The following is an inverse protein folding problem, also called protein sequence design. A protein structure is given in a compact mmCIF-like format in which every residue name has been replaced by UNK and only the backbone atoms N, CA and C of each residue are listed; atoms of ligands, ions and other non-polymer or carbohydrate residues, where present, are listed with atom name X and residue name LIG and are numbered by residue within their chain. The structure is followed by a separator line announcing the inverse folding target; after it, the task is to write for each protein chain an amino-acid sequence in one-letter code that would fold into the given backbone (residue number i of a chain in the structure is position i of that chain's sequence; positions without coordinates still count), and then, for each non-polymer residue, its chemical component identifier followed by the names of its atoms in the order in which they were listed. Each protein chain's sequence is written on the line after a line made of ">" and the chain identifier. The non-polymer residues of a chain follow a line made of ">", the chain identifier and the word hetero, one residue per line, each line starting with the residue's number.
data_IF_421178351776
#
_entry.id   IF_421178351776
#
_cell.length_a   1.000
_cell.length_b   1.000
_cell.length_c   1.000
_cell.angle_alpha   90.00
_cell.angle_beta   90.00
_cell.angle_gamma   90.00
#
_symmetry.space_group_name_H-M   'P 1'
#
loop_
_entity.id
_entity.type
_entity.pdbx_description
1 polymer ?
#
# COMPACT_ATOMS: atom_id res chain seq x y z
N UNK A 1 -0.63 29.94 -19.57
CA UNK A 1 -1.88 29.27 -19.12
C UNK A 1 -2.68 30.26 -18.62
N UNK A 2 -4.08 30.41 -18.68
CA UNK A 2 -4.83 31.33 -18.24
C UNK A 2 -4.79 30.77 -16.31
N UNK A 3 -4.88 31.91 -15.45
CA UNK A 3 -4.79 31.34 -14.06
C UNK A 3 -6.20 30.26 -13.73
N UNK A 4 -7.36 30.22 -14.59
CA UNK A 4 -8.47 29.09 -13.92
C UNK A 4 -7.62 27.48 -15.03
N UNK A 5 -6.69 28.04 -15.95
CA UNK A 5 -6.30 26.35 -16.18
C UNK A 5 -4.89 26.21 -15.07
N UNK A 6 -4.30 26.77 -14.92
CA UNK A 6 -3.80 26.76 -13.44
C UNK A 6 -3.55 26.44 -12.37
N UNK A 7 -5.27 26.87 -12.13
CA UNK A 7 -6.06 25.73 -10.56
C UNK A 7 -6.34 24.85 -11.65
N UNK A 8 -6.83 24.06 -12.40
CA UNK A 8 -7.80 23.30 -12.71
C UNK A 8 -6.52 22.07 -12.77
N UNK A 9 -5.31 22.52 -13.50
CA UNK A 9 -4.13 21.79 -13.35
C UNK A 9 -3.77 21.56 -11.79
N UNK A 10 -4.05 22.13 -10.72
CA UNK A 10 -3.62 21.98 -9.77
C UNK A 10 -5.08 20.56 -8.96
N UNK A 11 -5.62 21.12 -8.90
CA UNK A 11 -6.98 20.25 -8.90
C UNK A 11 -6.62 18.98 -9.34
N UNK A 12 -6.56 18.74 -10.64
CA UNK A 12 -6.44 17.12 -11.36
C UNK A 12 -5.28 16.64 -10.35
N UNK A 13 -3.69 17.15 -10.55
CA UNK A 13 -2.90 16.71 -9.95
C UNK A 13 -3.28 16.21 -8.80
N UNK A 14 -4.21 16.63 -7.78
CA UNK A 14 -4.08 16.62 -5.95
C UNK A 14 -5.46 14.96 -6.55
N UNK A 15 -6.18 15.32 -7.16
CA UNK A 15 -7.70 14.26 -7.19
C UNK A 15 -7.67 13.30 -7.77
N UNK A 16 -6.44 12.95 -8.62
CA UNK A 16 -6.30 11.80 -9.76
C UNK A 16 -5.62 10.50 -8.93
N UNK A 17 -6.05 9.63 -8.63
CA UNK A 17 -5.34 8.60 -8.49
C UNK A 17 -4.09 7.76 -8.84
N UNK A 18 -3.62 8.59 -9.97
CA UNK A 18 -2.31 8.48 -10.80
C UNK A 18 -1.54 9.17 -9.94
N UNK A 19 -1.72 10.42 -9.30
CA UNK A 19 -0.94 11.50 -8.87
C UNK A 19 0.39 11.17 -8.07
N UNK A 20 0.43 10.08 -7.17
CA UNK A 20 1.47 9.16 -6.60
C UNK A 20 2.55 8.75 -7.39
N UNK A 21 1.94 8.25 -8.23
CA UNK A 21 2.82 7.40 -9.41
C UNK A 21 3.55 8.51 -9.83
N UNK A 22 2.85 9.25 -10.78
CA UNK A 22 2.92 10.34 -11.94
C UNK A 22 3.81 11.52 -11.33
N UNK A 23 4.11 11.87 -9.53
CA UNK A 23 4.79 12.89 -9.35
C UNK A 23 6.28 12.03 -8.74
N UNK A 24 5.99 11.07 -8.52
CA UNK A 24 7.62 9.89 -8.50
C UNK A 24 8.41 10.34 -9.41
N UNK A 25 7.95 10.01 -10.76
CA UNK A 25 8.66 9.56 -12.10
C UNK A 25 8.67 10.55 -12.70
N UNK A 26 8.33 11.55 -12.40
CA UNK A 26 8.31 13.02 -12.40
C UNK A 26 9.79 13.36 -11.99
N UNK A 27 9.89 13.32 -10.53
CA UNK A 27 10.57 13.92 -9.47
C UNK A 27 11.91 13.13 -9.93
N UNK A 28 11.90 12.08 -10.06
CA UNK A 28 13.18 10.65 -10.33
C UNK A 28 13.11 10.56 -11.59
N UNK A 29 13.18 11.15 -12.84
CA UNK A 29 13.02 11.31 -14.34
C UNK A 29 12.94 9.82 -14.49
N UNK A 30 12.29 9.18 -13.96
CA UNK A 30 11.58 7.23 -14.64
C UNK A 30 11.42 7.56 -15.72
N UNK A 31 11.70 6.60 -16.75
CA UNK A 31 11.75 6.61 -18.22
C UNK A 31 10.45 5.09 -18.57
N UNK A 32 10.54 3.84 -17.21
CA UNK A 32 10.25 2.39 -17.29
C UNK A 32 8.48 2.77 -17.37
N UNK A 33 7.80 1.62 -17.13
CA UNK A 33 6.01 1.56 -16.79
C UNK A 33 5.84 2.03 -15.42
N UNK A 34 4.95 2.80 -15.53
CA UNK A 34 4.35 4.04 -14.67
C UNK A 34 2.35 3.87 -14.72
N UNK A 35 2.10 3.30 -13.68
CA UNK A 35 0.97 3.63 -13.32
C UNK A 35 0.51 3.03 -11.72
N UNK A 36 -0.49 3.43 -11.48
CA UNK A 36 -1.49 3.30 -10.25
C UNK A 36 -2.30 2.06 -9.98
N UNK A 37 -2.13 1.21 -8.84
CA UNK A 37 -3.66 0.23 -8.10
C UNK A 37 -3.73 1.01 -7.73
N UNK A 38 -5.43 0.26 -7.26
CA UNK A 38 -6.28 0.45 -6.46
C UNK A 38 -6.94 -0.56 -6.29
N UNK A 39 -6.70 -0.58 -4.55
CA UNK A 39 -7.55 -1.90 -4.24
C UNK A 39 -7.44 -1.71 -2.83
N UNK A 40 -8.01 -0.66 -2.35
CA UNK A 40 -8.04 -0.02 -0.77
C UNK A 40 -6.36 -0.57 0.17
N UNK A 41 -6.86 -0.63 1.11
CA UNK A 41 -5.77 -1.16 1.99
C UNK A 41 -4.70 -2.04 1.26
N UNK A 42 -5.50 -2.79 0.28
CA UNK A 42 -4.22 -3.79 -0.09
C UNK A 42 -3.63 -3.19 -1.46
N UNK A 43 -3.90 -1.87 -1.57
CA UNK A 43 -2.92 -1.11 -2.48
C UNK A 43 -1.50 -1.38 -3.06
N UNK A 44 -1.11 -1.05 -1.54
CA UNK A 44 0.30 -1.16 -1.67
C UNK A 44 1.39 -2.19 -1.62
N UNK A 45 0.59 -3.10 -1.05
CA UNK A 45 0.82 -4.35 -1.19
C UNK A 45 1.12 -5.07 -2.83
N UNK A 46 -0.05 -4.99 -3.38
CA UNK A 46 -0.33 -4.77 -4.58
C UNK A 46 0.89 -4.34 -5.73
N UNK A 47 0.72 -3.22 -5.54
CA UNK A 47 1.95 -2.62 -5.88
C UNK A 47 3.44 -3.02 -5.79
N UNK A 48 3.74 -3.27 -4.66
CA UNK A 48 5.41 -4.73 -4.61
C UNK A 48 5.04 -6.06 -5.14
N UNK A 49 3.87 -6.04 -5.21
CA UNK A 49 4.12 -7.58 -5.69
C UNK A 49 3.65 -7.17 -7.17
N UNK A 50 3.14 -6.62 -8.04
CA UNK A 50 2.84 -6.47 -8.96
C UNK A 50 4.94 -5.78 -9.76
N UNK A 51 5.45 -5.08 -8.79
CA UNK A 51 7.00 -4.89 -8.69
C UNK A 51 7.96 -5.97 -9.14
N UNK A 52 7.67 -6.93 -8.11
CA UNK A 52 8.19 -8.18 -8.17
C UNK A 52 8.41 -8.88 -9.53
N UNK A 53 6.81 -8.90 -9.77
CA UNK A 53 6.61 -9.66 -11.13
C UNK A 53 7.53 -8.72 -12.48
N UNK A 54 7.35 -7.72 -12.12
CA UNK A 54 7.79 -7.13 -13.52
C UNK A 54 9.49 -7.63 -13.21
N UNK A 55 9.76 -7.38 -12.21
CA UNK A 55 11.72 -7.84 -12.18
C UNK A 55 11.69 -9.25 -12.32
N UNK A 56 10.95 -10.51 -12.19
CA UNK A 56 11.02 -11.77 -12.38
C UNK A 56 10.71 -11.81 -13.83
N UNK A 57 9.87 -11.11 -14.62
CA UNK A 57 9.59 -11.46 -16.17
C UNK A 57 10.93 -10.28 -16.63
N UNK A 58 11.69 -10.08 -16.19
CA UNK A 58 13.16 -9.11 -17.20
C UNK A 58 12.54 -8.16 -17.56
N UNK A 59 11.12 -7.48 -17.07
CA UNK A 59 11.31 -5.74 -17.72
C UNK A 59 11.24 -4.79 -17.53
N UNK A 60 11.98 -5.08 -15.94
CA UNK A 60 12.24 -3.96 -15.15
C UNK A 60 13.38 -4.48 -14.34
N UNK A 61 14.14 -3.30 -14.26
CA UNK A 61 16.04 -3.77 -13.26
C UNK A 61 15.08 -3.75 -11.98
N UNK A 62 14.74 -2.41 -12.10
CA UNK A 62 14.52 -1.52 -10.66
C UNK A 62 13.13 -0.80 -10.66
N UNK A 63 11.64 -0.87 -9.55
CA UNK A 63 10.70 -0.38 -9.96
C UNK A 63 10.41 -0.09 -8.25
N UNK A 64 9.83 1.01 -8.39
CA UNK A 64 9.68 2.06 -7.23
C UNK A 64 8.66 2.01 -6.79
N UNK A 65 7.92 1.20 -5.58
CA UNK A 65 6.88 0.58 -5.14
C UNK A 65 6.35 0.57 -3.90
N UNK A 66 5.17 0.95 -3.80
CA UNK A 66 4.43 1.47 -2.34
C UNK A 66 3.00 2.23 -2.42
N UNK A 67 2.77 2.87 -1.65
CA UNK A 67 1.30 3.87 -1.57
C UNK A 67 1.86 5.23 -0.36
N UNK A 68 0.74 5.78 -0.82
CA UNK A 68 0.50 7.25 -0.15
C UNK A 68 -0.84 7.44 0.01
N UNK A 69 -1.51 8.25 1.15
CA UNK A 69 -2.51 8.41 1.65
C UNK A 69 -2.94 10.29 1.97
N UNK A 70 -3.75 10.46 2.51
CA UNK A 70 -4.45 11.98 2.24
C UNK A 70 -4.96 11.83 3.36
N UNK A 71 -4.43 12.12 4.55
CA UNK A 71 -5.95 12.72 5.28
C UNK A 71 -6.70 13.19 4.90
N UNK A 72 -8.15 13.32 4.85
CA UNK A 72 -9.23 14.77 4.18
C UNK A 72 -10.46 14.04 4.53
N UNK A 73 -11.28 15.04 5.52
CA UNK A 73 -12.88 15.00 5.89
C UNK A 73 -13.62 13.69 5.28
N UNK A 74 -13.07 14.12 3.51
CA UNK A 74 -14.14 12.96 2.87
C UNK A 74 -13.87 11.48 2.96
N UNK A 75 -12.91 10.93 3.06
CA UNK A 75 -12.42 9.67 3.47
C UNK A 75 -13.20 9.15 5.43
N UNK A 76 -12.83 10.65 6.47
CA UNK A 76 -12.90 10.67 7.58
C UNK A 76 -14.70 10.49 7.56
N UNK A 77 -15.74 11.21 6.81
CA UNK A 77 -16.96 10.77 6.75
C UNK A 77 -17.22 9.74 6.16
N UNK A 78 -17.21 8.95 5.15
CA UNK A 78 -16.86 7.89 4.63
C UNK A 78 -16.69 6.47 5.47
N UNK A 79 -15.86 6.44 6.65
CA UNK A 79 -15.88 5.66 7.98
C UNK A 79 -16.47 6.19 8.81
N UNK A 80 -17.06 7.15 9.08
CA UNK A 80 -17.89 7.58 9.99
C UNK A 80 -19.53 6.97 9.76
N UNK A 81 -20.20 7.15 8.55
CA UNK A 81 -21.14 6.64 8.24
C UNK A 81 -21.41 5.31 8.21
N UNK A 82 -20.01 4.55 8.13
CA UNK A 82 -19.70 3.07 8.64
C UNK A 82 -19.83 2.82 9.92
N UNK A 83 -19.67 3.63 10.61
CA UNK A 83 -19.99 3.39 12.26
C UNK A 83 -18.61 2.82 12.73
N UNK A 84 -16.69 2.86 11.78
CA UNK A 84 -16.09 2.18 11.94
C UNK A 84 -14.39 3.06 12.51
N UNK A 85 -15.34 4.26 13.21
CA UNK A 85 -14.43 5.62 13.75
C UNK A 85 -14.04 4.82 15.03
N UNK A 86 -13.25 5.28 15.98
CA UNK A 86 -13.55 5.80 17.19
C UNK A 86 -13.89 6.92 17.55
N UNK A 87 -14.84 6.13 18.99
CA UNK A 87 -15.83 7.37 19.30
C UNK A 87 -15.26 7.68 21.12
N UNK A 88 -15.10 6.75 21.12
CA UNK A 88 -14.96 6.21 22.88
C UNK A 88 -13.64 7.47 23.33
N UNK A 89 -12.81 7.94 22.93
CA UNK A 89 -11.44 8.32 23.32
C UNK A 89 -11.91 10.16 22.73
N UNK A 90 -12.74 10.86 22.53
CA UNK A 90 -13.25 11.79 21.65
C UNK A 90 -12.38 12.69 23.11
N UNK A 91 -12.77 12.75 24.41
CA UNK A 91 -12.22 13.62 25.02
C UNK A 91 -10.68 13.41 25.75
N UNK A 92 -9.86 12.40 25.29
CA UNK A 92 -8.52 11.64 25.76
C UNK A 92 -8.13 11.12 24.15
N UNK A 93 -7.68 12.39 23.40
CA UNK A 93 -7.13 11.85 21.94
C UNK A 93 -5.96 11.11 21.52
N UNK A 94 -5.04 11.59 22.78
CA UNK A 94 -3.94 10.75 22.40
C UNK A 94 -3.68 9.55 22.63
N UNK A 95 -4.87 8.83 23.12
CA UNK A 95 -4.92 7.45 24.03
C UNK A 95 -5.31 6.78 22.90
N UNK A 96 -6.06 7.83 21.43
CA UNK A 96 -7.62 7.05 20.77
C UNK A 96 -6.76 5.65 20.00
N UNK A 97 -5.88 6.15 19.14
CA UNK A 97 -5.15 4.92 18.34
C UNK A 97 -4.54 4.24 19.11
N UNK A 98 -4.73 2.58 18.70
CA UNK A 98 -4.18 1.61 19.91
C UNK A 98 -4.56 0.41 18.81
N UNK A 99 -4.28 -0.04 17.67
CA UNK A 99 -4.00 -0.98 16.73
C UNK A 99 -3.83 -2.00 17.92
N UNK A 100 -4.20 -3.00 17.53
CA UNK A 100 -4.40 -4.44 18.17
C UNK A 100 -4.60 -4.45 20.18
N UNK A 101 -4.84 -3.11 20.12
CA UNK A 101 -5.46 -3.15 21.95
C UNK A 101 -6.74 -4.06 21.96
N UNK A 102 -7.07 -4.51 23.15
CA UNK A 102 -8.84 -4.81 23.25
C UNK A 102 -9.50 -3.99 23.70
N UNK A 103 -9.50 -2.49 24.25
CA UNK A 103 -9.90 -1.67 24.31
C UNK A 103 -10.16 -1.10 23.64
N UNK A 104 -10.08 -1.14 21.89
CA UNK A 104 -10.00 -0.29 20.45
C UNK A 104 -11.35 -0.20 20.24
N UNK A 105 -11.94 0.79 19.38
CA UNK A 105 -13.27 1.15 19.34
C UNK A 105 -13.50 1.50 17.57
N UNK A 106 -12.42 1.57 17.41
CA UNK A 106 -12.66 1.89 15.68
C UNK A 106 -10.99 2.86 15.16
N UNK A 107 -11.13 2.90 13.72
CA UNK A 107 -10.32 3.26 13.43
C UNK A 107 -9.97 5.09 13.61
N UNK A 108 -8.87 5.08 13.76
CA UNK A 108 -8.17 6.72 14.18
C UNK A 108 -7.71 7.05 12.54
N UNK A 109 -8.65 8.31 11.28
CA UNK A 109 -8.02 8.27 10.15
C UNK A 109 -6.57 9.24 10.40
N UNK A 110 -5.95 8.79 9.71
CA UNK A 110 -4.24 9.57 9.35
C UNK A 110 -3.79 9.71 7.99
N UNK A 111 -2.85 9.94 7.73
CA UNK A 111 -2.27 9.90 6.47
C UNK A 111 -0.34 9.37 6.60
N UNK A 112 -0.30 8.96 5.61
CA UNK A 112 1.24 8.62 5.60
C UNK A 112 1.46 7.83 4.17
N UNK A 113 2.82 7.69 3.99
CA UNK A 113 3.26 7.67 2.63
C UNK A 113 4.72 6.47 2.87
N UNK A 114 4.91 5.37 1.87
CA UNK A 114 5.86 4.58 1.93
C UNK A 114 6.19 3.88 0.51
N UNK A 115 7.22 3.84 0.25
CA UNK A 115 7.83 3.40 -1.04
C UNK A 115 9.04 1.98 -0.46
N UNK A 116 8.92 1.30 -1.45
CA UNK A 116 10.31 0.16 -1.87
C UNK A 116 11.02 0.20 -2.53
N UNK A 117 12.01 0.33 -2.82
CA UNK A 117 12.88 0.55 -4.15
C UNK A 117 13.35 -1.11 -4.22
N UNK A 118 12.74 -1.75 -5.22
CA UNK A 118 12.87 -3.28 -5.54
C UNK A 118 13.77 -3.05 -6.96
N UNK A 119 15.02 -4.14 -6.61
CA UNK A 119 16.00 -4.68 -7.40
C UNK A 119 15.99 -5.79 -7.88
N UNK A 120 16.85 -5.96 -8.82
CA UNK A 120 16.86 -7.40 -9.37
C UNK A 120 18.32 -7.66 -8.38
N UNK A 121 18.02 -8.73 -7.87
CA UNK A 121 19.28 -8.75 -6.86
C UNK A 121 21.09 -9.30 -7.80
N UNK A 122 20.94 -9.31 -8.92
CA UNK A 122 22.33 -9.54 -9.13
C UNK A 122 22.69 -8.10 -9.93
N UNK A 123 21.79 -7.51 -10.14
CA UNK A 123 21.56 -5.74 -10.84
C UNK A 123 22.37 -5.29 -9.12
N UNK A 124 21.90 -5.59 -8.08
CA UNK A 124 21.99 -4.42 -6.69
C UNK A 124 23.19 -5.18 -6.87
N UNK A 125 23.90 -6.31 -6.16
CA UNK A 125 24.83 -6.66 -6.28
C UNK A 125 26.43 -6.39 -7.19
N UNK A 126 25.85 -6.43 -8.55
CA UNK A 126 26.78 -5.85 -9.29
C UNK A 126 27.43 -4.47 -9.25
N UNK A 127 26.16 -3.45 -9.11
CA UNK A 127 26.47 -2.14 -8.70
C UNK A 127 26.75 -1.78 -7.01
N UNK A 128 27.04 -3.03 -6.05
CA UNK A 128 27.29 -2.94 -4.71
C UNK A 128 26.04 -2.16 -4.36
N UNK A 129 25.20 -2.46 -4.24
CA UNK A 129 24.20 -1.87 -3.71
C UNK A 129 24.07 -2.29 -2.02
N UNK A 130 23.67 -1.51 -1.12
CA UNK A 130 23.06 -2.21 0.34
C UNK A 130 21.45 -2.74 0.06
N UNK A 131 21.82 -4.09 0.71
CA UNK A 131 20.56 -5.06 0.28
C UNK A 131 20.15 -5.08 1.94
N UNK A 132 18.95 -4.45 2.21
CA UNK A 132 18.32 -4.72 3.32
C UNK A 132 17.26 -5.79 3.71
N UNK A 133 16.79 -7.02 2.62
CA UNK A 133 16.09 -7.55 2.70
C UNK A 133 15.74 -8.15 1.19
N UNK A 134 15.47 -9.48 1.08
CA UNK A 134 15.06 -10.41 -0.31
C UNK A 134 13.26 -9.99 0.22
N UNK A 135 13.28 -9.88 -1.13
CA UNK A 135 11.27 -10.40 -1.39
C UNK A 135 11.10 -11.32 -1.91
N UNK A 136 10.83 -12.27 -1.35
CA UNK A 136 11.12 -13.90 -1.71
C UNK A 136 9.43 -14.44 -2.13
N UNK A 137 8.02 -13.65 -1.80
CA UNK A 137 6.93 -14.15 -2.33
C UNK A 137 5.92 -13.32 -1.93
N UNK A 138 4.66 -13.17 -3.05
CA UNK A 138 3.95 -12.55 -2.88
C UNK A 138 2.41 -13.48 -3.42
N UNK A 139 1.76 -12.97 -2.47
CA UNK A 139 0.24 -13.59 -2.92
C UNK A 139 -1.21 -12.83 -2.52
N UNK A 140 -1.45 -13.20 -3.91
CA UNK A 140 -3.13 -12.12 -3.72
C UNK A 140 -4.06 -12.90 -4.24
N UNK A 141 -5.38 -12.82 -3.44
CA UNK A 141 -6.45 -13.56 -3.89
C UNK A 141 -7.92 -12.78 -3.40
N UNK A 142 -8.86 -13.00 -4.13
CA UNK A 142 -10.22 -11.94 -3.36
C UNK A 142 -10.44 -13.31 -2.50
N UNK A 143 -11.32 -12.63 -1.39
CA UNK A 143 -11.98 -13.35 -0.45
C UNK A 143 -13.48 -14.14 -1.39
N UNK A 144 -14.32 -13.40 -2.20
CA UNK A 144 -15.74 -13.29 -2.64
C UNK A 144 -16.44 -13.83 -1.78
N UNK A 145 -16.22 -13.41 -0.68
CA UNK A 145 -17.90 -13.38 0.23
C UNK A 145 -18.56 -12.67 0.24
N UNK A 146 -17.97 -11.13 0.56
CA UNK A 146 -18.63 -10.04 1.37
C UNK A 146 -17.87 -9.30 0.99
N UNK A 147 -18.16 -7.76 0.26
CA UNK A 147 -17.54 -6.38 -0.35
C UNK A 147 -16.77 -6.25 0.81
N UNK A 148 -17.39 -5.55 2.19
CA UNK A 148 -16.61 -5.66 3.08
C UNK A 148 -16.20 -6.20 4.54
N UNK A 149 -16.91 -7.25 4.52
CA UNK A 149 -16.68 -7.93 5.96
C UNK A 149 -15.69 -9.40 5.38
N UNK A 150 -14.37 -9.36 5.90
CA UNK A 150 -13.43 -10.86 5.14
C UNK A 150 -14.14 -11.76 6.13
N UNK A 151 -13.48 -12.88 5.51
CA UNK A 151 -14.29 -14.13 6.01
C UNK A 151 -13.22 -14.84 6.52
N UNK A 152 -11.76 -14.61 6.47
CA UNK A 152 -10.91 -14.69 6.67
C UNK A 152 -10.10 -16.23 5.64
N UNK A 153 -10.80 -16.53 5.02
CA UNK A 153 -10.19 -17.61 3.64
C UNK A 153 -9.27 -16.67 2.72
N UNK A 154 -9.82 -15.63 1.89
CA UNK A 154 -9.18 -14.97 1.34
C UNK A 154 -7.56 -14.66 1.75
N UNK A 155 -7.71 -14.14 2.94
CA UNK A 155 -6.41 -14.00 3.67
C UNK A 155 -5.61 -14.95 3.80
N UNK A 156 -6.36 -15.86 4.05
CA UNK A 156 -5.04 -17.19 4.57
C UNK A 156 -4.74 -17.83 2.73
N UNK A 157 -5.83 -18.20 2.37
CA UNK A 157 -4.94 -17.93 1.02
C UNK A 157 -3.86 -17.34 -0.11
N UNK A 158 -3.99 -16.02 0.46
CA UNK A 158 -2.85 -15.33 -0.27
C UNK A 158 -1.32 -15.11 0.40
N UNK A 159 -1.71 -15.71 2.18
CA UNK A 159 -0.40 -16.38 2.59
C UNK A 159 0.47 -17.53 2.36
N UNK A 160 -0.76 -18.59 1.85
CA UNK A 160 -0.25 -19.81 1.77
C UNK A 160 0.84 -19.79 0.20
N UNK A 161 -0.56 -18.74 -0.53
CA UNK A 161 0.36 -18.47 -1.84
C UNK A 161 2.28 -17.98 -1.89
N UNK A 162 1.95 -16.51 -0.77
CA UNK A 162 3.44 -16.13 -0.92
C UNK A 162 4.45 -17.33 0.16
N UNK A 163 3.80 -18.22 0.97
CA UNK A 163 4.67 -19.17 2.10
C UNK A 163 5.51 -20.39 0.67
N UNK A 164 4.64 -20.71 -0.31
CA UNK A 164 4.76 -21.26 -1.37
C UNK A 164 6.12 -20.86 -1.77
N UNK A 165 6.31 -19.74 -2.46
CA UNK A 165 7.23 -19.05 -3.33
C UNK A 165 8.43 -18.76 -2.59
N UNK A 166 8.31 -18.92 -1.07
CA UNK A 166 9.35 -18.51 -0.37
C UNK A 166 10.26 -19.91 -0.34
N UNK A 167 10.26 -21.09 -0.14
CA UNK A 167 10.61 -22.42 0.00
C UNK A 167 10.98 -22.31 1.45
N UNK A 168 10.44 -21.61 2.43
CA UNK A 168 10.55 -21.91 4.07
C UNK A 168 8.77 -21.56 4.57
N UNK A 169 9.19 -22.49 5.74
CA UNK A 169 7.99 -22.93 6.24
C UNK A 169 8.06 -22.08 7.40
N UNK A 170 9.08 -21.76 7.92
CA UNK A 170 8.83 -20.97 9.23
C UNK A 170 8.52 -19.52 8.91
N UNK A 171 8.41 -18.63 9.62
CA UNK A 171 7.25 -17.20 9.51
C UNK A 171 8.06 -16.92 10.63
N UNK A 172 8.56 -15.67 11.43
CA UNK A 172 9.31 -15.74 12.50
C UNK A 172 8.24 -14.31 13.19
N UNK A 173 7.86 -13.25 12.04
CA UNK A 173 6.93 -12.04 12.37
C UNK A 173 5.70 -11.73 11.60
N UNK A 174 4.88 -11.73 11.96
CA UNK A 174 3.75 -11.29 10.88
C UNK A 174 3.28 -9.94 11.56
N UNK A 175 3.46 -9.15 10.05
CA UNK A 175 2.77 -7.79 10.49
C UNK A 175 1.22 -7.61 9.45
N UNK A 176 0.20 -8.45 10.88
CA UNK A 176 -1.18 -7.94 10.07
C UNK A 176 -1.65 -6.58 9.99
N UNK A 177 -2.90 -6.50 9.02
CA UNK A 177 -3.58 -5.41 9.22
C UNK A 177 -4.50 -4.95 10.09
N UNK A 178 -5.10 -6.10 11.06
CA UNK A 178 -5.40 -5.82 12.21
C UNK A 178 -6.67 -5.00 12.43
N UNK A 179 -7.69 -5.27 11.18
CA UNK A 179 -8.79 -4.09 11.41
C UNK A 179 -10.06 -4.76 12.00
#
# INVERSE_FOLDING_TARGET
>A
PTPSSAASDVYKRQAMGSTVSACLATSFGVKGINYSISSACATSAHCIGSGMEQIQLGKQDIVIAGGGEAEHWGMTSLFDAMGALSTKYNETPEVASRAYDKDRDGFVIAGGGGTLILEEKEHAIKRGARIYAELTGYGATSDGEDMVSPSGEGGKRCMEIALEMTKSSKVDYINAHGT
#
